data_IF_206326313760
#
_entry.id   IF_206326313760
#
_cell.length_a   1.000
_cell.length_b   1.000
_cell.length_c   1.000
_cell.angle_alpha   90.00
_cell.angle_beta   90.00
_cell.angle_gamma   90.00
#
_symmetry.space_group_name_H-M   'P 1'
#
loop_
_entity.id
_entity.type
_entity.pdbx_description
1 polymer ?
#
# COMPACT_ATOMS: atom_id res chain seq x y z
N UNK A 1 12.07 7.50 10.25
CA UNK A 1 11.71 6.75 8.98
C UNK A 1 10.86 7.35 8.01
N UNK A 2 9.75 7.59 8.47
CA UNK A 2 8.30 8.46 7.57
C UNK A 2 8.68 9.64 7.82
N UNK A 3 9.63 10.81 7.93
CA UNK A 3 9.33 11.81 8.23
C UNK A 3 9.34 12.35 6.72
N UNK A 4 9.81 11.62 5.59
CA UNK A 4 9.85 12.17 4.37
C UNK A 4 8.37 11.57 3.33
N UNK A 5 7.68 10.81 4.10
CA UNK A 5 6.35 10.71 3.75
C UNK A 5 5.32 11.79 3.99
N UNK A 6 4.40 12.08 3.11
CA UNK A 6 3.25 13.00 2.50
C UNK A 6 2.42 12.23 4.17
N UNK A 7 1.38 12.74 4.87
CA UNK A 7 0.90 12.47 5.05
C UNK A 7 0.13 11.29 4.81
N UNK A 8 -0.49 11.89 3.43
CA UNK A 8 -1.18 10.58 2.89
C UNK A 8 -0.26 8.86 2.20
N UNK A 9 0.88 9.13 2.22
CA UNK A 9 1.85 8.31 2.27
C UNK A 9 1.88 7.51 3.65
N UNK A 10 2.03 8.18 4.74
CA UNK A 10 2.20 7.55 5.96
C UNK A 10 0.52 6.57 5.79
N UNK A 11 -0.58 7.18 5.74
CA UNK A 11 -1.66 6.39 5.78
C UNK A 11 -1.79 5.35 4.78
N UNK A 12 -0.66 5.00 3.83
CA UNK A 12 -1.03 3.78 3.08
C UNK A 12 -0.62 2.69 3.64
N UNK A 13 1.00 3.03 4.68
CA UNK A 13 1.32 2.59 5.18
C UNK A 13 0.62 1.86 6.74
N UNK A 14 -0.03 2.57 6.85
CA UNK A 14 -0.98 2.17 8.46
C UNK A 14 -2.09 1.24 7.62
N UNK A 15 -2.35 2.20 6.63
CA UNK A 15 -3.62 0.57 6.04
C UNK A 15 -2.88 -0.67 5.46
N UNK A 16 -1.59 -0.74 4.74
CA UNK A 16 -0.98 -1.75 4.87
C UNK A 16 -0.71 -2.71 5.58
N UNK A 17 -0.28 -2.32 7.14
CA UNK A 17 -0.13 -2.94 8.40
C UNK A 17 -1.21 -3.33 8.80
N UNK A 18 -2.16 -2.68 8.73
CA UNK A 18 -3.82 -2.90 9.37
C UNK A 18 -4.28 -4.16 8.15
N UNK A 19 -4.50 -4.32 7.03
CA UNK A 19 -4.37 -5.34 5.90
C UNK A 19 -3.81 -6.41 6.30
N UNK A 20 -2.23 -6.44 6.57
CA UNK A 20 -1.59 -7.69 7.17
C UNK A 20 -1.77 -8.65 8.20
N UNK A 21 -2.09 -7.76 9.34
CA UNK A 21 -2.87 -7.61 10.52
C UNK A 21 -4.03 -8.75 10.15
N UNK A 22 -4.90 -8.56 9.86
CA UNK A 22 -6.02 -8.72 9.09
C UNK A 22 -6.09 -10.21 8.21
N UNK A 23 -5.41 -9.90 7.52
CA UNK A 23 -4.63 -11.20 6.92
C UNK A 23 -3.71 -13.20 7.57
N UNK A 24 -3.53 -12.02 9.16
CA UNK A 24 -2.76 -13.10 9.63
C UNK A 24 -1.07 -12.89 8.90
N UNK A 25 -0.90 -12.18 8.97
CA UNK A 25 0.58 -12.11 7.99
C UNK A 25 1.42 -11.60 8.79
N UNK A 26 2.84 -12.43 9.01
CA UNK A 26 3.72 -12.16 9.91
C UNK A 26 4.40 -11.02 9.47
N UNK A 27 4.71 -10.46 8.39
CA UNK A 27 4.85 -9.66 7.45
C UNK A 27 4.22 -8.22 6.54
N UNK A 28 4.83 -7.13 6.39
CA UNK A 28 3.29 -6.10 5.62
C UNK A 28 4.28 -6.42 4.24
N UNK A 29 3.65 -7.43 3.61
CA UNK A 29 4.38 -7.74 2.06
C UNK A 29 3.10 -6.51 1.05
N UNK A 30 4.22 -6.42 -0.09
CA UNK A 30 3.51 -5.74 -1.12
C UNK A 30 2.03 -5.62 -1.43
N UNK A 31 1.84 -6.72 -1.67
CA UNK A 31 0.13 -6.81 -1.61
C UNK A 31 -0.39 -6.49 -0.70
N UNK A 32 0.02 -5.91 0.71
CA UNK A 32 -0.56 -5.42 1.64
C UNK A 32 -0.53 -3.55 1.42
N UNK A 33 1.01 -3.45 0.45
CA UNK A 33 1.25 -2.28 -0.15
C UNK A 33 0.17 -1.49 -0.48
N UNK A 34 -0.51 -2.05 -1.64
CA UNK A 34 -0.93 -1.91 -2.73
C UNK A 34 -2.28 -1.88 -2.39
N UNK A 35 -2.93 -2.93 -1.25
CA UNK A 35 -4.29 -2.94 -0.77
C UNK A 35 -4.22 -1.16 0.12
N UNK A 36 -3.19 -0.69 0.49
CA UNK A 36 -3.18 0.28 1.44
C UNK A 36 -3.27 1.52 0.25
N UNK A 37 -2.39 1.60 -0.75
CA UNK A 37 -2.95 2.88 -1.81
C UNK A 37 -3.86 2.69 -2.05
N UNK A 38 -4.43 1.93 -2.41
CA UNK A 38 -5.85 1.83 -2.96
C UNK A 38 -7.15 2.28 -1.69
N UNK A 39 -6.76 2.29 -1.25
CA UNK A 39 -7.73 2.43 -0.04
C UNK A 39 -7.32 4.55 0.48
N UNK A 40 -6.10 4.58 0.37
CA UNK A 40 -5.85 6.43 -0.11
C UNK A 40 -6.40 6.93 -1.17
N UNK A 41 -6.40 6.55 -2.13
CA UNK A 41 -6.53 7.04 -3.55
C UNK A 41 -7.18 6.00 -4.27
N UNK A 42 -8.26 6.00 -4.57
CA UNK A 42 -8.98 5.13 -5.42
C UNK A 42 -8.80 5.08 -6.84
N UNK A 43 -8.23 6.02 -7.36
CA UNK A 43 -7.60 6.76 -8.65
C UNK A 43 -6.30 5.90 -9.15
N UNK A 44 -5.52 5.53 -8.13
CA UNK A 44 -4.51 5.13 -8.20
C UNK A 44 -4.44 3.56 -8.00
N UNK A 45 -5.83 3.27 -7.12
CA UNK A 45 -6.48 1.81 -7.13
C UNK A 45 -6.60 1.30 -8.82
N UNK A 46 -6.75 2.19 -9.25
CA UNK A 46 -7.47 1.71 -10.98
C UNK A 46 -6.02 1.80 -11.68
N UNK A 47 -4.95 1.83 -11.31
CA UNK A 47 -3.60 2.10 -12.23
C UNK A 47 -3.17 0.85 -11.62
N UNK A 48 -2.91 -0.27 -10.73
CA UNK A 48 -2.80 -0.99 -9.89
C UNK A 48 -3.13 -2.22 -10.65
N UNK A 49 -2.56 -3.20 -11.60
CA UNK A 49 -3.17 -4.16 -11.84
C UNK A 49 -3.79 -5.52 -10.72
N UNK A 50 -3.15 -5.52 -9.48
CA UNK A 50 -3.33 -6.39 -8.75
C UNK A 50 -4.48 -5.83 -7.54
N UNK A 51 -4.77 -4.82 -8.12
CA UNK A 51 -5.97 -4.20 -7.24
C UNK A 51 -7.33 -3.90 -8.47
N UNK A 52 -7.24 -4.12 -9.56
CA UNK A 52 -8.10 -4.66 -10.68
C UNK A 52 -8.90 -6.10 -10.45
N UNK A 53 -9.97 -6.22 -9.73
CA UNK A 53 -10.82 -7.28 -9.67
C UNK A 53 -11.22 -7.32 -10.60
N UNK A 54 -11.35 -8.38 -12.00
CA UNK A 54 -12.03 -8.75 -13.06
C UNK A 54 -13.38 -8.27 -12.79
N UNK A 55 -14.14 -8.42 -11.35
CA UNK A 55 -15.43 -7.77 -11.43
C UNK A 55 -15.64 -6.65 -9.84
N UNK A 56 -15.11 -5.46 -10.63
CA UNK A 56 -15.51 -4.59 -9.39
C UNK A 56 -17.35 -5.16 -8.25
N UNK A 57 -18.02 -5.73 -8.80
CA UNK A 57 -18.10 -5.89 -7.61
C UNK A 57 -18.33 -6.87 -6.76
N UNK A 58 -16.83 -7.81 -6.82
CA UNK A 58 -16.56 -8.79 -5.76
C UNK A 58 -16.63 -8.41 -4.41
N UNK A 59 -17.14 -9.12 -3.62
CA UNK A 59 -17.21 -8.67 -2.02
C UNK A 59 -15.80 -8.65 -1.23
N UNK A 60 -14.45 -9.01 -1.94
CA UNK A 60 -13.41 -8.66 -1.13
C UNK A 60 -13.18 -7.34 -1.18
N UNK A 61 -13.42 -6.69 -2.46
CA UNK A 61 -13.32 -5.42 -3.04
C UNK A 61 -14.06 -4.59 -2.33
N UNK A 62 -15.24 -4.44 -1.47
CA UNK A 62 -15.94 -3.95 -1.21
C UNK A 62 -15.73 -3.83 0.44
N UNK A 63 -15.39 -5.06 0.92
CA UNK A 63 -14.75 -5.17 2.03
C UNK A 63 -13.28 -4.82 2.45
N UNK A 64 -13.07 -4.19 1.58
CA UNK A 64 -11.23 -3.59 1.49
C UNK A 64 -11.21 -2.00 1.77
N UNK A 65 -12.14 -1.45 1.11
CA UNK A 65 -12.95 -0.06 1.19
C UNK A 65 -13.64 0.21 2.32
N UNK A 66 -14.28 -1.04 3.35
CA UNK A 66 -15.36 -0.61 4.12
C UNK A 66 -14.88 -1.12 5.56
N UNK A 67 -13.45 -1.45 5.96
CA UNK A 67 -13.17 -2.07 7.11
C UNK A 67 -12.72 -1.22 7.93
N UNK A 68 -12.89 -1.12 9.43
CA UNK A 68 -12.39 -0.32 10.39
C UNK A 68 -11.33 -0.26 10.94
N UNK A 69 -10.54 0.40 10.88
CA UNK A 69 -9.40 0.23 11.86
C UNK A 69 -8.59 -0.47 13.51
N UNK A 70 -8.21 -1.21 13.58
CA UNK A 70 -8.19 -1.72 14.53
C UNK A 70 -6.59 -1.71 15.19
N UNK A 71 -6.17 -0.93 15.37
CA UNK A 71 -4.38 -0.80 15.75
C UNK A 71 -3.87 -1.73 16.97
N UNK A 72 -3.34 -2.74 16.77
CA UNK A 72 -2.49 -3.38 17.45
C UNK A 72 -1.54 -4.69 17.54
N UNK A 73 -0.87 -4.42 16.07
CA UNK A 73 0.37 -5.25 15.89
C UNK A 73 1.61 -4.41 15.09
N UNK A 74 2.77 -4.31 15.70
CA UNK A 74 3.56 -3.83 15.14
C UNK A 74 4.50 -5.05 14.09
N UNK A 75 3.99 -5.60 12.92
CA UNK A 75 4.43 -5.86 12.33
C UNK A 75 5.57 -5.73 11.34
N UNK A 76 6.63 -6.18 11.15
CA UNK A 76 7.78 -6.15 10.44
C UNK A 76 7.52 -5.86 8.76
N UNK A 77 8.55 -5.13 7.87
CA UNK A 77 8.55 -4.79 6.53
C UNK A 77 9.36 -6.44 6.16
N UNK A 78 8.22 -6.89 5.01
CA UNK A 78 9.18 -7.53 3.95
C UNK A 78 10.43 -7.22 3.57
N UNK A 79 11.39 -8.59 3.32
CA UNK A 79 12.13 -8.02 2.15
C UNK A 79 11.76 -7.48 0.73
N UNK A 80 10.97 -7.54 0.49
CA UNK A 80 10.37 -6.87 -0.88
C UNK A 80 9.67 -6.03 -0.27
N UNK A 81 9.14 -5.55 0.18
CA UNK A 81 8.46 -3.99 0.74
C UNK A 81 9.56 -3.65 1.13
N UNK A 82 10.33 -3.80 1.46
CA UNK A 82 11.92 -2.66 1.97
C UNK A 82 12.20 -2.06 0.38
N UNK A 83 12.27 -3.32 -0.19
CA UNK A 83 13.14 -2.32 -1.53
C UNK A 83 12.26 -1.69 -2.61
N UNK A 84 11.20 -1.69 -1.92
CA UNK A 84 9.93 -1.08 -2.93
C UNK A 84 10.44 0.24 -2.18
N UNK A 85 9.95 0.59 -0.95
CA UNK A 85 10.22 1.34 -0.10
C UNK A 85 11.60 2.39 -0.37
N UNK A 86 12.84 1.87 -0.87
CA UNK A 86 13.85 2.59 -0.48
C UNK A 86 14.31 2.78 -1.90
N UNK A 87 13.26 2.51 -2.93
CA UNK A 87 13.58 2.67 -4.41
C UNK A 87 12.93 4.09 -5.03
N UNK A 88 12.19 4.70 -4.10
CA UNK A 88 11.13 4.98 -4.35
C UNK A 88 11.70 6.73 -4.32
N UNK A 89 11.49 7.26 -5.79
CA UNK A 89 11.78 8.49 -5.98
C UNK A 89 10.57 9.74 -5.16
N UNK A 90 11.70 10.37 -4.55
CA UNK A 90 10.03 11.31 -3.15
C UNK A 90 10.14 12.32 -5.15
N UNK A 91 9.22 13.34 -4.63
CA UNK A 91 7.85 14.18 -5.46
C UNK A 91 9.23 16.02 -5.28
N UNK A 92 8.59 16.34 -5.67
CA UNK A 92 9.30 18.17 -6.40
C UNK A 92 9.93 18.37 -4.58
N UNK A 93 8.68 18.07 -3.78
CA UNK A 93 9.14 18.50 -2.64
C UNK A 93 9.35 17.76 -1.89
N UNK A 94 10.78 16.82 -2.10
CA UNK A 94 11.33 15.67 -1.15
C UNK A 94 10.88 14.80 -0.83
N UNK A 95 9.27 14.46 -0.96
CA UNK A 95 8.37 14.01 0.07
C UNK A 95 8.13 12.65 -0.86
N UNK A 96 7.73 11.90 -0.20
CA UNK A 96 7.28 10.06 -0.54
C UNK A 96 6.01 10.59 -0.83
N UNK A 97 5.30 10.27 -1.92
CA UNK A 97 3.74 10.07 -1.88
C UNK A 97 3.06 9.33 -2.52
N UNK A 98 1.87 8.34 -2.00
CA UNK A 98 1.12 7.45 -2.55
C UNK A 98 1.55 6.67 -4.30
N UNK A 99 1.55 8.73 -4.86
CA UNK A 99 1.97 8.40 -6.54
C UNK A 99 2.88 7.47 -7.12
N UNK A 100 3.84 7.97 -5.68
CA UNK A 100 5.54 7.41 -6.22
C UNK A 100 5.92 6.10 -5.43
N UNK A 101 5.10 5.65 -4.35
CA UNK A 101 5.10 4.64 -4.51
C UNK A 101 4.34 3.18 -4.80
N UNK A 102 3.30 3.64 -5.74
CA UNK A 102 2.54 3.08 -6.73
C UNK A 102 3.47 3.01 -8.10
N UNK A 103 4.13 3.94 -8.24
CA UNK A 103 4.91 3.87 -9.37
C UNK A 103 6.61 2.85 -9.24
N UNK A 104 6.78 2.60 -7.74
CA UNK A 104 7.76 1.91 -7.30
C UNK A 104 7.34 0.39 -7.52
N UNK A 105 5.95 0.25 -7.42
CA UNK A 105 5.63 -1.24 -7.34
C UNK A 105 5.36 -1.47 -8.52
N UNK A 106 4.44 -0.71 -9.26
CA UNK A 106 4.57 -0.67 -10.94
C UNK A 106 5.93 -1.62 -11.37
N UNK A 107 6.97 -0.66 -11.21
CA UNK A 107 8.30 -0.83 -11.98
C UNK A 107 8.98 -2.35 -11.02
N UNK A 108 8.82 -2.30 -9.99
CA UNK A 108 9.45 -4.33 -9.21
C UNK A 108 8.23 -5.07 -10.00
N UNK A 109 7.42 -5.34 -10.35
CA UNK A 109 6.19 -5.93 -11.23
C UNK A 109 6.74 -6.65 -12.49
N UNK A 110 7.75 -5.15 -13.12
CA UNK A 110 7.90 -5.90 -14.68
C UNK A 110 9.24 -6.16 -14.57
N UNK A 111 10.00 -6.64 -13.69
CA UNK A 111 11.64 -6.98 -13.35
C UNK A 111 11.22 -8.48 -12.94
#
# INVERSE_FOLDING_TARGET
>A
MFEKYSEDAKRVIFFARYEASRAGATSIEVEHLILGIGRVDKRLARQLPDLQPEDPGQPWWRRLMQSRVSTSVALPLSSASKVILAGVKPDEADRITPEALARSILREQQH
#
